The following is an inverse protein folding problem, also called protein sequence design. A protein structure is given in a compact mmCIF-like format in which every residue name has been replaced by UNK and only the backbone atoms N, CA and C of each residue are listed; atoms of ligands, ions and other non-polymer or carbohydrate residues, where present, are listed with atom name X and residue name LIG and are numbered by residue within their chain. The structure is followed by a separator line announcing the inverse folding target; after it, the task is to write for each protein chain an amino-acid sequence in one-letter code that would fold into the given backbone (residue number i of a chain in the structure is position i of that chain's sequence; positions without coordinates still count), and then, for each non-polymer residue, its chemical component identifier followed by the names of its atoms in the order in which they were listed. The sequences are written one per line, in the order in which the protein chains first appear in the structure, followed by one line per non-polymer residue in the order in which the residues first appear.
data_IF_425729185728
#
_entry.id   IF_425729185728
#
_cell.length_a   1.000
_cell.length_b   1.000
_cell.length_c   1.000
_cell.angle_alpha   90.00
_cell.angle_beta   90.00
_cell.angle_gamma   90.00
#
_symmetry.space_group_name_H-M   'P 1'
#
loop_
_entity.id
_entity.type
_entity.pdbx_description
1 polymer ?
#
# COMPACT_ATOMS: atom_id res chain seq x y z
N UNK A 1 6.16 -4.90 19.70
CA UNK A 1 5.91 -4.72 18.75
C UNK A 1 6.45 -5.91 17.80
N UNK A 2 5.54 -7.25 17.40
CA UNK A 2 6.26 -8.01 16.65
C UNK A 2 6.98 -8.08 15.57
N UNK A 3 8.05 -8.85 15.27
CA UNK A 3 8.75 -9.08 13.99
C UNK A 3 7.86 -8.58 12.70
N UNK A 4 6.83 -9.59 12.75
CA UNK A 4 5.79 -9.62 11.69
C UNK A 4 5.09 -8.08 11.49
N UNK A 5 4.86 -7.04 12.44
CA UNK A 5 4.27 -5.89 12.10
C UNK A 5 5.42 -5.44 11.46
N UNK A 6 6.52 -5.29 12.39
CA UNK A 6 7.76 -4.45 11.71
C UNK A 6 7.83 -4.56 10.25
N UNK A 7 8.05 -5.92 10.03
CA UNK A 7 8.39 -5.66 8.12
C UNK A 7 7.22 -5.18 7.64
N UNK A 8 5.80 -5.88 8.00
CA UNK A 8 4.46 -5.56 7.41
C UNK A 8 5.05 -3.55 7.11
N UNK A 9 4.49 -3.05 8.05
CA UNK A 9 4.93 -1.56 8.44
C UNK A 9 6.02 -0.90 7.17
N UNK A 10 7.33 -1.66 6.93
CA UNK A 10 8.11 -1.23 6.35
C UNK A 10 8.00 -1.50 5.23
N UNK A 11 7.25 -2.72 4.71
CA UNK A 11 7.11 -3.14 3.27
C UNK A 11 5.85 -1.91 2.88
N UNK A 12 4.97 -1.87 3.63
CA UNK A 12 3.84 -0.88 3.53
C UNK A 12 4.26 0.70 2.80
N UNK A 13 5.31 1.22 4.17
CA UNK A 13 5.52 2.43 3.61
C UNK A 13 6.66 2.30 2.08
N UNK A 14 7.56 1.55 1.82
CA UNK A 14 7.84 1.57 0.66
C UNK A 14 7.01 1.08 -0.26
N UNK A 15 6.02 0.41 -0.58
CA UNK A 15 5.45 0.83 -1.33
C UNK A 15 4.56 2.06 -1.51
N UNK A 16 3.97 2.88 -0.36
CA UNK A 16 3.40 4.02 -0.48
C UNK A 16 4.05 4.96 -1.38
N UNK A 17 5.30 4.92 -0.98
CA UNK A 17 6.59 5.07 -1.63
C UNK A 17 6.87 5.40 -2.73
N UNK A 18 6.75 4.01 -2.68
CA UNK A 18 7.19 3.52 -5.08
C UNK A 18 5.87 4.15 -5.54
N UNK A 19 4.62 4.61 -4.98
CA UNK A 19 3.69 4.86 -5.65
C UNK A 19 3.67 6.29 -5.35
N UNK A 20 4.27 7.07 -4.51
CA UNK A 20 4.06 8.18 -4.46
C UNK A 20 5.31 8.87 -5.82
N UNK A 21 6.40 8.28 -5.81
CA UNK A 21 7.55 8.40 -6.97
C UNK A 21 6.75 8.25 -8.37
N UNK A 22 5.99 7.38 -8.85
CA UNK A 22 5.29 6.89 -9.73
C UNK A 22 4.71 8.03 -10.39
N UNK A 23 3.43 8.11 -9.13
CA UNK A 23 2.69 9.37 -9.48
C UNK A 23 3.31 10.88 -10.12
N UNK A 24 4.75 11.09 -8.95
CA UNK A 24 5.44 12.81 -9.80
C UNK A 24 6.02 11.81 -10.85
N UNK A 25 6.22 11.56 -11.35
CA UNK A 25 6.93 10.50 -12.87
C UNK A 25 5.72 10.49 -14.06
N UNK A 26 4.48 10.54 -13.62
CA UNK A 26 3.20 10.09 -14.77
C UNK A 26 3.01 11.91 -14.89
N UNK A 27 2.36 11.56 -16.58
CA UNK A 27 2.27 12.74 -17.16
C UNK A 27 0.68 13.08 -16.47
N UNK A 28 0.13 14.67 -16.33
CA UNK A 28 -0.69 15.32 -15.89
C UNK A 28 -2.19 14.59 -15.82
N UNK A 29 -2.22 14.19 -16.86
CA UNK A 29 -3.45 13.26 -17.07
C UNK A 29 -3.70 11.97 -15.79
N UNK A 30 -2.49 11.33 -16.36
CA UNK A 30 -2.52 9.99 -15.41
C UNK A 30 -2.50 10.21 -13.65
N UNK A 31 -1.59 11.47 -13.43
CA UNK A 31 -1.55 12.18 -12.18
C UNK A 31 -3.02 12.33 -11.61
N UNK A 32 -3.56 13.47 -12.53
CA UNK A 32 -5.22 13.45 -11.91
C UNK A 32 -6.18 11.98 -11.72
N UNK A 33 -5.85 11.08 -12.61
CA UNK A 33 -6.37 9.77 -12.18
C UNK A 33 -5.59 8.71 -10.98
N UNK A 34 -4.59 9.41 -11.22
CA UNK A 34 -3.92 8.67 -9.73
C UNK A 34 -3.88 9.15 -8.51
N UNK A 35 -4.29 10.33 -8.53
CA UNK A 35 -3.97 11.21 -7.35
C UNK A 35 -4.97 10.64 -6.17
N UNK A 36 -6.38 10.48 -6.76
CA UNK A 36 -7.73 9.93 -5.62
C UNK A 36 -7.70 8.62 -4.93
N UNK A 37 -7.30 7.91 -5.70
CA UNK A 37 -6.66 6.33 -5.14
C UNK A 37 -5.29 6.44 -4.53
N UNK A 38 -4.23 7.56 -4.54
CA UNK A 38 -3.33 7.66 -3.62
C UNK A 38 -3.96 7.90 -2.76
N UNK A 39 -4.41 9.05 -2.17
CA UNK A 39 -5.25 9.56 -1.25
C UNK A 39 -5.88 8.34 0.00
N UNK A 40 -6.69 7.30 -0.90
CA UNK A 40 -7.07 6.64 -0.33
C UNK A 40 -6.48 5.64 0.27
N UNK A 41 -5.24 5.46 -0.48
CA UNK A 41 -4.14 4.40 0.16
C UNK A 41 -3.56 5.21 1.38
N UNK A 42 -3.29 6.10 1.29
CA UNK A 42 -2.62 6.97 2.48
C UNK A 42 -3.49 7.31 3.83
N UNK A 43 -4.82 7.55 3.34
CA UNK A 43 -5.50 6.99 4.50
C UNK A 43 -5.62 5.91 5.17
N UNK A 44 -6.08 5.04 4.15
CA UNK A 44 -6.44 3.43 5.11
C UNK A 44 -4.91 2.88 5.36
N UNK A 45 -4.15 3.16 4.38
CA UNK A 45 -2.62 3.08 5.27
C UNK A 45 -2.25 3.52 6.85
N UNK A 46 -2.73 4.67 6.30
CA UNK A 46 -2.25 5.60 8.17
C UNK A 46 -3.53 4.96 9.19
N UNK A 47 -4.72 4.79 9.17
CA UNK A 47 -5.73 3.86 9.68
C UNK A 47 -5.25 2.19 10.40
N UNK A 48 -4.43 1.67 9.55
CA UNK A 48 -4.12 0.30 9.60
C UNK A 48 -3.19 0.40 10.71
N UNK A 49 -1.99 1.35 10.13
CA UNK A 49 -0.66 1.94 11.02
C UNK A 49 -1.25 2.47 11.96
N UNK A 50 -2.57 2.91 12.72
CA UNK A 50 -2.69 3.16 14.01
C UNK A 50 -3.40 2.29 14.29
N UNK A 51 -4.23 0.96 13.67
CA UNK A 51 -4.71 -0.37 14.22
C UNK A 51 -3.62 -1.24 15.20
N UNK A 52 -2.44 -1.62 13.93
CA UNK A 52 -1.49 -2.45 14.26
C UNK A 52 -0.70 -2.22 15.58
N UNK A 53 -0.43 -0.20 15.73
CA UNK A 53 0.52 0.05 16.88
C UNK A 53 -0.49 0.47 18.07
N UNK A 54 -2.01 0.38 17.87
CA UNK A 54 -2.67 0.96 19.30
C UNK A 54 -3.84 -0.31 19.52
N UNK A 55 -4.15 -1.05 18.64
CA UNK A 55 -5.58 -1.81 19.33
C UNK A 55 -4.64 -3.75 19.13
N UNK A 56 -3.34 -3.46 19.23
CA UNK A 56 -2.49 -5.01 19.72
C UNK A 56 -2.79 -5.68 18.40
N UNK A 57 -3.01 -5.71 17.13
CA UNK A 57 -3.01 -6.15 15.67
C UNK A 57 -2.19 -6.92 15.63
N UNK A 58 -1.39 -8.00 15.36
CA UNK A 58 -0.60 -8.73 15.05
C UNK A 58 -0.59 -8.92 13.71
N UNK A 59 0.58 -8.71 12.76
CA UNK A 59 0.25 -8.80 11.49
C UNK A 59 1.12 -10.41 11.47
N UNK A 60 0.48 -11.70 10.34
CA UNK A 60 1.09 -12.67 10.40
C UNK A 60 2.01 -12.64 9.50
N UNK A 61 2.45 -13.61 8.88
CA UNK A 61 3.60 -14.33 7.75
C UNK A 61 2.33 -13.84 6.73
N UNK A 62 1.29 -14.59 6.05
CA UNK A 62 0.86 -13.95 5.13
C UNK A 62 0.17 -12.40 4.94
N UNK A 63 0.04 -12.18 5.80
CA UNK A 63 -0.06 -10.49 5.86
C UNK A 63 1.50 -9.93 4.89
N UNK A 64 2.71 -10.42 5.79
CA UNK A 64 3.57 -10.12 4.86
C UNK A 64 4.14 -10.53 3.70
N UNK A 65 3.95 -11.55 3.35
CA UNK A 65 3.96 -12.49 2.15
C UNK A 65 2.75 -11.35 0.90
N UNK A 66 1.75 -11.22 1.32
CA UNK A 66 0.93 -10.39 0.65
C UNK A 66 1.41 -9.24 -0.34
N UNK A 67 1.50 -8.33 1.47
CA UNK A 67 1.89 -7.22 0.90
C UNK A 67 3.71 -6.81 0.19
N UNK A 68 4.32 -8.48 0.23
CA UNK A 68 5.61 -8.36 -0.53
C UNK A 68 5.10 -8.43 -2.01
N UNK A 69 4.04 -9.48 -2.38
CA UNK A 69 3.51 -9.68 -3.70
C UNK A 69 2.44 -7.77 -4.26
N UNK A 70 2.03 -7.43 -3.76
CA UNK A 70 1.76 -6.22 -3.92
C UNK A 70 2.87 -5.20 -4.51
N UNK A 71 4.21 -4.83 -3.41
CA UNK A 71 5.25 -4.61 -4.00
C UNK A 71 5.64 -5.09 -5.47
N UNK A 72 6.01 -6.33 -5.76
CA UNK A 72 6.52 -6.87 -6.63
C UNK A 72 5.47 -6.50 -8.21
N UNK A 73 4.08 -6.57 -7.78
CA UNK A 73 2.84 -5.96 -8.89
C UNK A 73 3.40 -5.11 -9.44
N UNK A 74 3.69 -3.88 -8.28
CA UNK A 74 4.14 -2.42 -8.45
C UNK A 74 5.52 -1.92 -9.63
N UNK A 75 6.15 -3.01 -8.77
CA UNK A 75 7.96 -3.32 -10.05
C UNK A 75 7.76 -3.46 -10.88
N UNK A 76 7.06 -4.10 -11.73
CA UNK A 76 6.46 -4.97 -12.73
C UNK A 76 5.46 -4.17 -13.40
N UNK A 77 4.64 -2.98 -13.18
CA UNK A 77 3.70 -2.06 -13.33
C UNK A 77 4.44 -1.22 -14.43
N UNK A 78 4.18 -1.24 -15.83
CA UNK A 78 4.74 -0.42 -16.63
C UNK A 78 3.85 0.84 -17.36
N UNK A 79 2.83 0.53 -16.86
CA UNK A 79 1.94 1.48 -17.08
C UNK A 79 0.77 2.00 -15.93
N UNK A 80 0.01 2.79 -16.15
CA UNK A 80 -0.62 3.27 -15.05
C UNK A 80 -1.89 2.53 -14.50
N UNK A 81 -2.85 2.23 -15.40
CA UNK A 81 -3.96 0.91 -15.19
C UNK A 81 -3.37 0.43 -14.14
N UNK A 82 -1.54 -0.50 -14.66
CA UNK A 82 -1.44 -1.53 -13.33
C UNK A 82 -1.02 -0.66 -11.82
N UNK A 83 0.08 0.60 -11.98
CA UNK A 83 -0.32 1.08 -11.00
C UNK A 83 -1.49 1.00 -9.95
N UNK A 84 -2.54 1.78 -11.02
CA UNK A 84 -4.35 2.12 -9.99
C UNK A 84 -4.91 0.73 -9.41
N UNK A 85 -4.28 -0.96 -10.47
CA UNK A 85 -4.61 -1.44 -9.84
C UNK A 85 -3.89 -2.49 -8.29
N UNK A 86 -3.08 -1.88 -8.63
CA UNK A 86 -2.28 -2.36 -6.93
C UNK A 86 -2.28 -1.21 -5.91
N UNK A 87 -2.73 -0.20 -6.31
CA UNK A 87 -3.50 0.69 -5.42
C UNK A 87 -4.56 0.23 -4.45
N UNK A 88 -5.54 0.29 -5.80
CA UNK A 88 -6.91 -0.61 -4.90
C UNK A 88 -6.94 -2.03 -4.15
N UNK A 89 -5.69 -2.65 -4.96
CA UNK A 89 -5.49 -4.29 -4.41
C UNK A 89 -4.77 -3.85 -2.79
N UNK A 90 -3.95 -3.28 -2.76
CA UNK A 90 -3.66 -2.47 -1.34
C UNK A 90 -4.44 -1.76 -0.32
N UNK A 91 -5.17 -0.67 -1.11
CA UNK A 91 -6.47 -0.33 -0.07
C UNK A 91 -7.62 -1.23 0.12
N UNK A 92 -7.81 -2.25 -0.60
CA UNK A 92 -8.60 -3.47 -0.23
C UNK A 92 -8.19 -4.60 0.29
N UNK A 93 -6.94 -5.06 0.42
CA UNK A 93 -6.47 -5.95 1.30
C UNK A 93 -5.84 -5.13 2.64
N UNK A 94 -5.34 -3.61 3.20
CA UNK A 94 -5.51 -3.18 3.98
C UNK A 94 -6.89 -2.88 4.93
N UNK A 95 -7.96 -2.62 4.19
CA UNK A 95 -9.33 -2.26 4.78
C UNK A 95 -10.00 -3.36 5.71
N UNK A 96 -9.62 -5.06 4.58
CA UNK A 96 -10.38 -5.82 4.81
C UNK A 96 -9.36 -6.67 5.84
N UNK A 97 -8.20 -6.54 6.18
CA UNK A 97 -7.44 -6.91 6.93
C UNK A 97 -7.45 -6.46 8.65
N UNK A 98 -7.19 -4.49 8.45
CA UNK A 98 -7.07 -4.06 9.45
C UNK A 98 -8.06 -2.91 10.03
N UNK A 99 -8.91 -2.84 9.52
CA UNK A 99 -10.31 -1.84 9.49
C UNK A 99 -11.60 -2.77 9.53
#
# INVERSE_FOLDING_TARGET
MSDSNHLFLQQASDLMNDLNVRYMEAEFDDQVQLKDQLDRAMSDFSKAKLAILKNSIICTSDDVKQMQQLRQRLSNAPDVQKILATVVSFVSFVRLRFL
#
